data_IF_268069539006
#
_entry.id   IF_268069539006
#
_cell.length_a   1.000
_cell.length_b   1.000
_cell.length_c   1.000
_cell.angle_alpha   90.00
_cell.angle_beta   90.00
_cell.angle_gamma   90.00
#
_symmetry.space_group_name_H-M   'P 1'
#
loop_
_entity.id
_entity.type
_entity.pdbx_description
1 polymer ?
#
# COMPACT_ATOMS: atom_id res chain seq x y z
N UNK A 1 -22.64 -20.27 -21.50
CA UNK A 1 -21.71 -19.40 -21.14
C UNK A 1 -20.59 -19.86 -19.89
N UNK A 2 -19.30 -19.61 -20.06
CA UNK A 2 -17.82 -20.44 -19.74
C UNK A 2 -18.11 -19.61 -18.41
N UNK A 3 -17.93 -20.01 -17.10
CA UNK A 3 -17.79 -19.73 -15.91
C UNK A 3 -16.49 -19.12 -15.95
N UNK A 4 -15.82 -17.67 -15.94
CA UNK A 4 -14.66 -17.61 -15.35
C UNK A 4 -14.18 -18.16 -14.13
N UNK A 5 -12.60 -18.63 -14.80
CA UNK A 5 -11.73 -19.33 -13.78
C UNK A 5 -10.95 -18.41 -12.78
N UNK A 6 -11.37 -18.40 -11.30
CA UNK A 6 -10.96 -17.51 -10.15
C UNK A 6 -9.48 -16.69 -10.26
N UNK A 7 -8.82 -17.89 -11.14
CA UNK A 7 -7.21 -17.46 -11.51
C UNK A 7 -7.30 -16.02 -12.49
N UNK A 8 -8.52 -16.51 -13.54
CA UNK A 8 -8.99 -15.37 -14.51
C UNK A 8 -9.31 -13.98 -13.83
N UNK A 9 -10.58 -14.24 -12.89
CA UNK A 9 -10.87 -12.99 -12.46
C UNK A 9 -10.29 -12.21 -11.70
N UNK A 10 -9.02 -13.13 -10.82
CA UNK A 10 -7.69 -12.33 -10.07
C UNK A 10 -6.76 -11.46 -10.79
N UNK A 11 -6.17 -12.58 -12.36
CA UNK A 11 -5.87 -11.11 -13.68
C UNK A 11 -6.37 -9.82 -13.57
N UNK A 12 -7.61 -10.23 -14.17
CA UNK A 12 -8.72 -9.01 -14.47
C UNK A 12 -8.56 -7.59 -13.36
N UNK A 13 -8.76 -7.98 -12.13
CA UNK A 13 -8.91 -7.30 -10.77
C UNK A 13 -7.25 -6.45 -11.07
N UNK A 14 -6.46 -7.33 -11.08
CA UNK A 14 -4.69 -6.98 -10.73
C UNK A 14 -4.63 -5.76 -11.93
N UNK A 15 -4.94 -6.49 -12.73
CA UNK A 15 -4.71 -5.94 -14.55
C UNK A 15 -5.59 -4.40 -14.00
N UNK A 16 -6.50 -4.19 -13.88
CA UNK A 16 -7.09 -2.81 -13.68
C UNK A 16 -6.85 -2.42 -12.37
N UNK A 17 -5.88 -2.70 -11.51
CA UNK A 17 -5.35 -2.01 -10.26
C UNK A 17 -4.19 -0.90 -10.67
N UNK A 18 -3.65 -2.12 -11.82
CA UNK A 18 -2.16 -1.56 -12.59
C UNK A 18 -2.29 -0.12 -13.47
N UNK A 19 -3.97 -0.04 -14.07
CA UNK A 19 -4.22 0.81 -14.83
C UNK A 19 -4.96 1.67 -14.00
N UNK A 20 -5.04 1.95 -12.77
CA UNK A 20 -5.18 2.90 -11.87
C UNK A 20 -4.44 3.48 -10.95
N UNK A 21 -3.46 2.69 -11.00
CA UNK A 21 -2.01 3.05 -10.12
C UNK A 21 -1.44 3.68 -11.20
N UNK A 22 -1.49 3.51 -12.50
CA UNK A 22 -0.62 4.47 -13.55
C UNK A 22 -1.25 5.70 -14.15
N UNK A 23 -2.56 5.57 -14.04
CA UNK A 23 -2.91 6.95 -14.80
C UNK A 23 -4.04 7.87 -13.75
N UNK A 24 -4.13 6.95 -12.53
CA UNK A 24 -5.61 7.88 -11.55
C UNK A 24 -6.54 7.05 -11.63
N UNK A 25 -7.52 7.22 -10.86
CA UNK A 25 -8.68 6.41 -10.04
C UNK A 25 -9.72 7.27 -11.32
N UNK A 26 -10.02 8.39 -11.03
CA UNK A 26 -10.71 9.42 -11.25
C UNK A 26 -10.82 9.35 -12.86
N UNK A 27 -9.62 9.25 -13.63
CA UNK A 27 -9.73 9.87 -15.11
C UNK A 27 -9.92 8.48 -15.59
N UNK A 28 -9.84 7.14 -15.24
CA UNK A 28 -9.88 5.85 -15.84
C UNK A 28 -11.93 5.10 -16.19
N UNK A 29 -11.81 5.27 -16.62
CA UNK A 29 -13.30 4.55 -16.69
C UNK A 29 -13.05 3.06 -16.78
N UNK A 30 -14.36 2.10 -17.01
CA UNK A 30 -14.58 0.71 -17.23
C UNK A 30 -14.02 0.29 -18.68
N UNK A 31 -14.47 1.14 -19.36
CA UNK A 31 -13.99 0.62 -21.48
C UNK A 31 -12.57 1.23 -21.11
N UNK A 32 -11.99 2.34 -20.49
CA UNK A 32 -10.89 2.20 -20.72
C UNK A 32 -9.50 0.95 -20.05
N UNK A 33 -10.14 0.65 -18.90
CA UNK A 33 -9.93 -1.01 -18.79
C UNK A 33 -10.29 -1.97 -19.43
N UNK A 34 -11.20 -2.33 -19.77
CA UNK A 34 -10.99 -3.48 -20.82
C UNK A 34 -10.48 -3.47 -21.77
N UNK A 35 -10.33 -1.95 -22.62
CA UNK A 35 -9.76 -2.05 -23.76
C UNK A 35 -7.81 -2.25 -23.44
N UNK A 36 -7.29 -1.56 -22.52
CA UNK A 36 -5.97 -1.52 -21.81
C UNK A 36 -5.74 -3.11 -21.72
N UNK A 37 -6.58 -3.89 -20.85
CA UNK A 37 -6.30 -5.61 -20.50
C UNK A 37 -7.01 -5.97 -21.82
N UNK A 38 -7.04 -5.75 -22.73
CA UNK A 38 -7.97 -6.75 -23.68
C UNK A 38 -8.70 -7.99 -24.18
N UNK A 39 -9.66 -7.35 -23.01
CA UNK A 39 -11.23 -8.04 -22.55
C UNK A 39 -12.20 -7.02 -23.15
N UNK A 40 -13.62 -7.74 -23.27
CA UNK A 40 -15.01 -7.40 -23.83
C UNK A 40 -15.17 -6.57 -22.57
N UNK A 41 -15.84 -5.30 -22.51
CA UNK A 41 -16.69 -5.00 -21.72
C UNK A 41 -17.66 -5.94 -20.85
N UNK A 42 -18.16 -6.75 -21.53
CA UNK A 42 -18.87 -7.80 -20.96
C UNK A 42 -18.04 -8.91 -19.97
N UNK A 43 -16.64 -9.09 -20.80
CA UNK A 43 -15.81 -9.91 -19.57
C UNK A 43 -15.50 -9.38 -18.76
N UNK A 44 -14.95 -7.91 -18.21
CA UNK A 44 -15.05 -6.88 -17.39
C UNK A 44 -16.25 -7.39 -16.43
N UNK A 45 -17.69 -7.28 -16.76
CA UNK A 45 -18.39 -7.15 -16.12
C UNK A 45 -19.01 -8.67 -15.45
N UNK A 46 -18.14 -9.60 -15.89
CA UNK A 46 -18.92 -10.90 -15.48
C UNK A 46 -18.20 -10.94 -14.40
N UNK A 47 -16.99 -9.80 -13.82
CA UNK A 47 -16.24 -9.92 -12.49
C UNK A 47 -16.51 -9.27 -11.50
N UNK A 48 -16.86 -8.06 -11.69
CA UNK A 48 -17.50 -6.75 -11.12
C UNK A 48 -18.64 -6.35 -11.69
N UNK A 49 -19.82 -5.61 -10.81
CA UNK A 49 -20.95 -4.81 -11.52
C UNK A 49 -20.61 -3.27 -11.71
N UNK A 50 -19.54 -2.91 -10.96
CA UNK A 50 -19.12 -1.44 -11.46
C UNK A 50 -17.78 -1.25 -10.99
N UNK A 51 -17.25 -0.34 -11.50
CA UNK A 51 -15.45 0.71 -10.92
C UNK A 51 -15.66 0.18 -9.27
N UNK A 52 -16.87 0.84 -8.62
CA UNK A 52 -16.39 0.95 -7.19
C UNK A 52 -16.29 -0.66 -6.49
N UNK A 53 -17.26 -1.80 -6.97
CA UNK A 53 -16.37 -3.01 -7.13
C UNK A 53 -15.10 -3.70 -7.35
N UNK A 54 -14.98 -2.99 -8.16
CA UNK A 54 -13.59 -3.06 -8.94
C UNK A 54 -12.66 -3.03 -7.91
N UNK A 55 -12.23 -1.69 -7.21
CA UNK A 55 -11.75 -1.12 -6.57
C UNK A 55 -11.77 -1.51 -5.23
N UNK A 56 -12.97 -1.91 -4.86
CA UNK A 56 -12.95 -2.92 -3.61
C UNK A 56 -12.72 -3.77 -3.56
N UNK A 57 -12.60 -4.74 -4.74
CA UNK A 57 -11.80 -6.04 -5.08
C UNK A 57 -10.13 -5.56 -5.00
N UNK A 58 -10.13 -4.99 -5.84
CA UNK A 58 -8.57 -4.66 -5.71
C UNK A 58 -7.70 -4.72 -4.56
N UNK A 59 -8.37 -3.03 -3.94
CA UNK A 59 -7.45 -2.84 -2.50
C UNK A 59 -7.99 -4.40 -1.70
N UNK A 60 -8.75 -5.17 -1.47
CA UNK A 60 -8.48 -6.36 -0.84
C UNK A 60 -7.64 -6.89 -1.07
N UNK A 61 -7.34 -7.09 -2.54
CA UNK A 61 -6.09 -8.48 -3.15
C UNK A 61 -5.06 -7.66 -2.52
N UNK A 62 -4.71 -6.14 -2.66
CA UNK A 62 -3.58 -5.42 -1.81
C UNK A 62 -3.18 -5.76 -0.66
N UNK A 63 -4.49 -5.28 0.35
CA UNK A 63 -4.07 -5.95 1.52
C UNK A 63 -3.43 -7.38 2.11
N UNK A 64 -4.20 -8.24 0.90
CA UNK A 64 -3.90 -9.50 1.30
C UNK A 64 -2.33 -10.03 0.95
N UNK A 65 -1.77 -9.13 -0.38
CA UNK A 65 -0.47 -8.99 -0.70
C UNK A 65 0.59 -8.47 0.03
N UNK A 66 0.20 -7.07 0.91
CA UNK A 66 0.92 -6.69 1.64
C UNK A 66 1.05 -7.18 3.01
N UNK A 67 0.09 -8.13 3.62
CA UNK A 67 0.49 -9.07 4.82
C UNK A 67 1.30 -10.38 4.61
N UNK A 68 0.97 -10.81 3.31
CA UNK A 68 2.01 -11.58 2.89
C UNK A 68 3.58 -11.39 2.74
N UNK A 69 3.84 -10.55 1.88
CA UNK A 69 5.30 -9.99 1.47
C UNK A 69 5.69 -9.52 2.65
N UNK A 70 4.80 -8.73 3.74
CA UNK A 70 5.51 -8.74 5.02
C UNK A 70 6.22 -9.42 5.89
N UNK A 71 5.23 -10.50 5.83
CA UNK A 71 5.45 -11.99 6.52
C UNK A 71 6.76 -12.40 5.97
N UNK A 72 6.97 -12.40 4.60
CA UNK A 72 7.60 -13.04 3.78
C UNK A 72 9.17 -12.47 4.31
N UNK A 73 8.73 -11.47 4.28
CA UNK A 73 10.23 -10.25 4.40
C UNK A 73 11.27 -10.84 6.30
N UNK A 74 9.77 -10.66 7.13
CA UNK A 74 10.06 -11.15 8.52
C UNK A 74 10.68 -12.76 9.01
N UNK A 75 9.90 -13.74 7.93
CA UNK A 75 10.53 -14.43 8.10
C UNK A 75 12.02 -15.25 7.18
N UNK A 76 12.87 -14.04 7.19
CA UNK A 76 13.89 -14.74 6.66
C UNK A 76 14.96 -14.47 7.37
N UNK A 77 14.94 -14.39 8.38
CA UNK A 77 15.88 -14.49 9.47
C UNK A 77 17.11 -13.12 10.21
N UNK A 78 16.57 -12.56 9.13
CA UNK A 78 17.51 -10.97 9.38
C UNK A 78 17.31 -10.49 10.68
N UNK A 79 18.47 -9.59 11.31
CA UNK A 79 18.25 -8.82 12.29
C UNK A 79 17.38 -7.51 12.30
N UNK A 80 17.48 -7.09 12.95
CA UNK A 80 16.03 -5.83 12.87
C UNK A 80 16.44 -4.81 12.37
N UNK A 81 17.45 -4.36 11.71
CA UNK A 81 17.91 -3.14 11.02
C UNK A 81 17.75 -3.56 9.84
N UNK A 82 18.34 -4.94 9.23
CA UNK A 82 18.69 -5.52 8.55
C UNK A 82 16.97 -5.77 7.59
N UNK A 83 16.01 -6.00 8.45
CA UNK A 83 14.39 -6.68 8.87
C UNK A 83 13.85 -5.23 8.15
N UNK A 84 13.99 -4.02 8.65
CA UNK A 84 13.38 -2.80 8.74
C UNK A 84 13.83 -2.01 7.34
N UNK A 85 15.19 -2.52 6.86
CA UNK A 85 15.89 -2.10 5.56
C UNK A 85 14.99 -2.74 4.34
N UNK A 86 14.55 -4.38 4.27
CA UNK A 86 14.10 -4.82 3.74
C UNK A 86 12.71 -4.34 3.21
N UNK A 87 11.85 -3.77 4.48
CA UNK A 87 10.82 -3.53 4.89
C UNK A 87 10.82 -2.07 3.43
N UNK A 88 11.57 -1.22 4.15
CA UNK A 88 11.93 0.12 3.50
C UNK A 88 12.00 -0.04 1.91
N UNK A 89 13.07 -0.86 1.48
CA UNK A 89 13.05 -1.38 -0.07
C UNK A 89 11.79 -1.99 -0.56
N UNK A 90 10.87 -2.53 0.25
CA UNK A 90 9.10 -3.11 -0.55
C UNK A 90 8.46 -2.11 -0.56
N UNK A 91 8.52 -1.19 0.61
CA UNK A 91 7.48 0.20 0.55
C UNK A 91 7.69 0.96 -0.76
N UNK A 92 9.45 1.07 -0.58
CA UNK A 92 9.62 2.37 -1.77
C UNK A 92 9.43 1.48 -3.32
N UNK A 93 9.24 0.03 -2.94
CA UNK A 93 8.71 -0.37 -4.94
C UNK A 93 7.03 -0.42 -4.84
N UNK A 94 6.58 -0.24 -3.63
CA UNK A 94 4.92 -0.09 -3.77
C UNK A 94 4.43 1.58 -4.33
N UNK A 95 5.62 1.77 -3.82
CA UNK A 95 4.69 3.48 -4.07
C UNK A 95 5.57 4.03 -5.32
N UNK A 96 6.85 3.68 -5.80
CA UNK A 96 7.42 3.84 -6.73
C UNK A 96 6.18 3.36 -7.93
N UNK A 97 6.23 4.41 -9.01
CA UNK A 97 5.40 4.59 -9.91
C UNK A 97 3.67 4.71 -9.94
N UNK A 98 3.24 5.05 -8.86
CA UNK A 98 2.30 4.99 -8.41
C UNK A 98 1.62 6.88 -8.80
N UNK A 99 1.08 7.34 -9.83
CA UNK A 99 0.02 8.50 -10.38
C UNK A 99 -0.11 9.46 -8.84
N UNK A 100 0.32 10.45 -8.62
CA UNK A 100 0.32 10.78 -7.33
C UNK A 100 -1.31 11.30 -6.86
N UNK A 101 -2.22 11.05 -7.57
CA UNK A 101 -3.68 11.52 -8.18
C UNK A 101 -4.14 10.12 -7.26
N UNK A 102 -3.88 8.99 -6.98
CA UNK A 102 -4.52 7.52 -6.46
C UNK A 102 -4.54 7.91 -5.02
N UNK A 103 -4.41 8.21 -4.51
CA UNK A 103 -4.81 8.40 -2.80
C UNK A 103 -6.23 9.21 -2.63
N UNK A 104 -5.36 10.82 -3.43
CA UNK A 104 -6.70 11.32 -3.53
C UNK A 104 -7.87 11.11 -4.01
N UNK A 105 -7.66 10.94 -4.93
CA UNK A 105 -8.97 9.76 -5.30
C UNK A 105 -9.79 9.16 -4.74
N UNK A 106 -8.85 8.06 -4.21
CA UNK A 106 -9.48 6.88 -3.27
C UNK A 106 -10.06 7.83 -2.05
N UNK A 107 -9.30 8.90 -1.56
CA UNK A 107 -10.01 9.47 -0.64
C UNK A 107 -11.45 10.01 -1.00
N UNK A 108 -11.52 10.92 -2.03
CA UNK A 108 -12.68 11.81 -2.28
C UNK A 108 -13.54 11.04 -2.91
N UNK A 109 -13.08 9.88 -3.65
CA UNK A 109 -13.99 9.49 -4.45
C UNK A 109 -14.99 8.06 -3.65
N UNK A 110 -14.20 7.25 -3.10
CA UNK A 110 -14.20 5.98 -2.32
C UNK A 110 -14.17 6.17 -0.80
N UNK A 111 -14.68 7.36 -0.02
CA UNK A 111 -13.72 7.17 1.59
C UNK A 111 -14.24 5.93 1.82
N UNK A 112 -15.07 5.25 1.98
CA UNK A 112 -15.44 3.88 2.58
C UNK A 112 -14.02 3.04 2.12
N UNK A 113 -13.92 2.80 0.96
CA UNK A 113 -12.56 1.86 0.48
C UNK A 113 -11.53 2.77 1.17
N UNK A 114 -11.24 3.94 1.52
CA UNK A 114 -9.64 4.30 1.50
C UNK A 114 -9.88 3.85 3.26
N UNK A 115 -10.86 4.52 3.98
CA UNK A 115 -10.75 3.88 5.06
C UNK A 115 -10.35 2.53 5.49
N UNK A 116 -11.25 1.82 4.69
CA UNK A 116 -10.74 0.36 4.99
C UNK A 116 -9.07 0.18 4.89
N UNK A 117 -8.59 1.12 3.89
CA UNK A 117 -7.29 0.88 3.52
C UNK A 117 -6.32 1.11 4.54
N UNK A 118 -6.33 2.64 4.93
CA UNK A 118 -6.26 2.98 6.04
C UNK A 118 -6.44 2.41 7.44
N UNK A 119 -6.99 1.65 7.80
CA UNK A 119 -7.18 0.48 8.66
C UNK A 119 -6.23 -0.34 8.81
N UNK A 120 -6.44 -0.80 7.69
CA UNK A 120 -5.43 -2.69 7.28
C UNK A 120 -4.00 -1.91 7.69
N UNK A 121 -3.43 -0.95 6.91
CA UNK A 121 -1.89 -0.07 7.01
C UNK A 121 -1.63 0.35 8.74
N UNK A 122 -2.30 0.69 8.90
CA UNK A 122 -2.82 1.16 10.45
C UNK A 122 -2.10 -0.36 11.55
N UNK A 123 -3.10 -1.50 11.07
CA UNK A 123 -2.21 -3.01 11.77
C UNK A 123 -1.40 -3.50 11.22
N UNK A 124 -1.02 -3.29 10.34
CA UNK A 124 0.02 -3.79 9.31
C UNK A 124 1.57 -3.15 10.20
N UNK A 125 1.39 -1.83 10.03
CA UNK A 125 2.56 -0.90 10.74
C UNK A 125 3.05 -1.01 12.12
N UNK A 126 1.36 -1.00 12.60
CA UNK A 126 1.64 -1.30 14.02
C UNK A 126 2.55 -2.71 14.59
N UNK A 127 1.66 -3.51 14.22
CA UNK A 127 2.34 -5.24 14.48
C UNK A 127 4.01 -5.28 14.09
N UNK A 128 4.47 -4.83 12.38
CA UNK A 128 5.31 -5.12 12.06
C UNK A 128 6.06 -4.52 12.98
N UNK A 129 5.95 -2.83 13.20
CA UNK A 129 6.77 -2.02 13.94
C UNK A 129 7.02 -2.82 15.35
N UNK A 130 6.15 -2.88 15.87
CA UNK A 130 6.33 -3.79 17.42
C UNK A 130 7.04 -4.84 17.50
N UNK A 131 7.20 -5.94 16.35
CA UNK A 131 7.52 -7.24 16.40
C UNK A 131 9.22 -6.54 16.27
N UNK A 132 9.19 -5.82 15.25
CA UNK A 132 11.02 -5.17 15.24
C UNK A 132 11.38 -4.78 16.14
N UNK A 133 10.37 -3.80 16.85
CA UNK A 133 10.82 -3.09 18.03
C UNK A 133 11.77 -4.00 19.24
N UNK A 134 11.06 -4.77 19.68
CA UNK A 134 11.23 -5.60 20.65
C UNK A 134 12.19 -6.47 20.54
N UNK A 135 12.03 -6.91 18.89
CA UNK A 135 13.47 -7.75 18.46
C UNK A 135 14.48 -7.01 18.32
N UNK A 136 14.43 -6.27 18.11
CA UNK A 136 15.99 -5.14 17.94
C UNK A 136 16.33 -4.92 19.32
N UNK A 137 15.44 -4.81 20.26
CA UNK A 137 16.12 -4.79 21.60
C UNK A 137 16.74 -5.67 22.64
N UNK A 138 16.05 -7.23 21.93
CA UNK A 138 16.75 -8.38 22.65
C UNK A 138 17.72 -8.92 21.68
N UNK A 139 17.82 -7.99 20.35
CA UNK A 139 19.51 -8.20 20.07
C UNK A 139 20.56 -6.98 20.31
N UNK A 140 20.23 -6.22 20.83
CA UNK A 140 20.97 -5.43 21.26
C UNK A 140 20.98 -3.77 20.38
N UNK A 141 20.18 -3.80 19.44
CA UNK A 141 20.55 -2.64 18.25
C UNK A 141 19.69 -1.62 18.73
N UNK A 142 18.57 -1.56 19.35
CA UNK A 142 17.80 -0.59 19.81
C UNK A 142 18.01 -0.45 21.49
N UNK A 143 17.63 0.93 21.92
CA UNK A 143 17.63 1.14 23.59
C UNK A 143 17.09 0.23 24.24
N UNK A 144 16.80 -0.42 25.04
CA UNK A 144 16.05 -1.04 25.94
C UNK A 144 14.67 -0.40 26.89
N UNK A 145 15.33 0.79 26.76
CA UNK A 145 14.24 2.17 27.41
C UNK A 145 13.17 2.58 26.78
N UNK A 146 12.78 2.00 25.09
CA UNK A 146 12.06 2.52 24.11
C UNK A 146 11.07 1.82 24.68
N UNK A 147 9.46 2.84 25.00
CA UNK A 147 8.57 2.10 24.95
C UNK A 147 8.14 2.02 23.39
N UNK A 148 7.74 0.90 22.79
CA UNK A 148 7.53 0.78 21.42
C UNK A 148 5.68 0.99 21.09
N UNK A 149 4.70 1.78 21.69
CA UNK A 149 4.11 2.18 21.81
C UNK A 149 4.04 3.85 21.52
N UNK A 150 4.77 4.19 21.99
CA UNK A 150 4.70 5.89 21.90
C UNK A 150 5.64 5.57 20.55
N UNK A 151 6.39 5.02 20.15
CA UNK A 151 7.30 5.06 19.28
C UNK A 151 6.93 4.94 17.87
N UNK A 152 5.68 4.01 17.68
CA UNK A 152 4.90 3.31 16.89
C UNK A 152 3.63 4.54 16.23
N UNK A 153 3.12 5.33 17.60
CA UNK A 153 2.18 6.05 17.12
C UNK A 153 2.90 7.60 16.57
N UNK A 154 4.01 7.95 17.16
CA UNK A 154 4.91 8.86 16.68
C UNK A 154 5.20 8.62 14.78
N UNK A 155 5.64 7.46 14.34
CA UNK A 155 6.01 6.73 13.40
C UNK A 155 4.76 7.28 12.32
N UNK A 156 3.74 6.44 13.07
CA UNK A 156 2.63 6.42 12.08
C UNK A 156 1.76 7.71 12.35
N UNK A 157 1.82 8.88 12.53
CA UNK A 157 1.68 10.26 12.63
C UNK A 157 2.01 10.84 11.58
N UNK A 158 3.38 10.48 11.39
CA UNK A 158 4.72 10.84 10.59
C UNK A 158 4.09 10.47 9.26
N UNK A 159 4.08 8.93 8.93
CA UNK A 159 3.49 8.57 7.97
C UNK A 159 1.84 9.12 7.25
N UNK A 160 1.23 9.65 7.98
CA UNK A 160 0.35 10.19 7.97
C UNK A 160 0.56 11.61 7.23
N UNK A 161 1.52 12.21 7.94
CA UNK A 161 1.81 13.65 7.50
C UNK A 161 2.79 13.77 6.45
N UNK A 162 3.45 12.65 5.76
CA UNK A 162 4.12 12.68 4.07
C UNK A 162 2.74 12.61 3.27
N UNK A 163 1.84 11.92 3.90
CA UNK A 163 0.53 11.81 2.50
C UNK A 163 -0.33 13.16 3.07
N UNK A 164 -0.30 14.31 3.95
CA UNK A 164 -0.89 15.18 3.61
C UNK A 164 -0.35 16.18 2.27
N UNK A 165 -1.12 16.69 1.52
CA UNK A 165 -0.75 17.44 0.18
C UNK A 165 -0.49 18.99 0.82
N UNK A 166 -1.72 19.56 2.03
CA UNK A 166 -1.59 20.40 2.66
C UNK A 166 -0.04 20.75 3.15
N UNK A 167 0.58 19.82 3.95
CA UNK A 167 1.99 20.17 4.33
C UNK A 167 3.19 19.80 3.28
N UNK A 168 2.97 18.94 2.09
CA UNK A 168 3.74 18.34 0.93
C UNK A 168 2.71 18.38 0.05
N UNK A 169 2.63 19.69 -1.09
CA UNK A 169 2.21 19.45 -2.16
C UNK A 169 2.90 18.81 -3.13
N UNK A 170 2.41 17.68 -4.14
CA UNK A 170 2.16 16.55 -4.87
C UNK A 170 3.15 17.29 -5.89
N UNK A 171 2.82 18.58 -6.04
CA UNK A 171 3.33 19.58 -7.53
C UNK A 171 5.07 19.73 -7.35
N UNK A 172 5.43 19.46 -5.64
CA UNK A 172 6.80 20.46 -5.30
C UNK A 172 7.23 18.67 -4.61
N UNK A 173 6.58 17.83 -4.43
CA UNK A 173 7.15 16.48 -3.67
C UNK A 173 6.92 15.39 -4.09
N UNK A 174 8.24 14.94 -4.42
CA UNK A 174 7.38 12.97 -4.58
C UNK A 174 7.34 12.16 -3.50
N UNK A 175 6.08 11.00 -2.98
CA UNK A 175 6.79 10.56 -1.87
C UNK A 175 7.01 9.48 -1.50
N UNK A 176 7.89 8.70 -2.68
CA UNK A 176 9.15 8.15 -2.57
C UNK A 176 10.35 9.21 -1.63
N UNK A 177 10.33 10.09 -2.56
CA UNK A 177 11.53 10.86 -1.93
C UNK A 177 11.42 11.32 -0.18
N UNK A 178 10.13 11.66 0.14
CA UNK A 178 9.32 11.80 1.59
C UNK A 178 10.03 11.41 2.64
N UNK A 179 9.45 10.12 1.81
CA UNK A 179 9.27 8.35 2.84
C UNK A 179 11.06 8.21 3.36
N UNK A 180 12.13 8.58 2.02
CA UNK A 180 13.56 7.98 1.94
C UNK A 180 13.88 8.90 2.93
N UNK A 181 13.76 10.02 2.97
CA UNK A 181 14.52 11.14 4.11
C UNK A 181 14.08 10.80 5.10
N UNK A 182 12.79 10.49 5.60
CA UNK A 182 12.15 10.15 6.79
C UNK A 182 12.29 9.01 7.27
N UNK A 183 12.35 7.67 6.64
CA UNK A 183 13.23 6.70 7.18
C UNK A 183 14.79 7.13 7.25
N UNK A 184 15.16 7.56 6.87
CA UNK A 184 17.13 7.64 6.81
C UNK A 184 16.59 8.65 8.13
N UNK A 185 16.61 9.83 8.42
CA UNK A 185 15.97 10.26 9.80
C UNK A 185 15.73 9.39 11.39
N UNK A 186 15.08 8.09 10.51
CA UNK A 186 14.22 7.57 11.93
C UNK A 186 15.68 6.94 12.19
N UNK A 187 16.56 6.32 11.71
CA UNK A 187 17.68 5.11 11.55
C UNK A 187 18.65 6.15 12.46
N UNK A 188 18.98 7.11 12.15
CA UNK A 188 20.19 8.22 12.29
C UNK A 188 20.41 8.03 13.92
#
# INVERSE_FOLDING_TARGET
>A
MALLSNQKKKEIIEGAMRVFMRSGIKSVNMDDIARELGISKKTLYLVVKDKEELIQKGVTTFCKKEDTDIFGIQSLGLNAIEESLEIKKWVLSMIEGIHPTVMYDLEKYYPQISKKLQDHRMKVVYKSLHENITKGQQEGFYRKDLNPDIIIKLYVSRIEMLCDHRVFPISEYALSNLYTESFNYHIR
#
